data_IF_153860057103
#
_entry.id   IF_153860057103
#
_cell.length_a   1.000
_cell.length_b   1.000
_cell.length_c   1.000
_cell.angle_alpha   90.00
_cell.angle_beta   90.00
_cell.angle_gamma   90.00
#
_symmetry.space_group_name_H-M   'P 1'
#
loop_
_entity.id
_entity.type
_entity.pdbx_description
1 polymer ?
#
# COMPACT_ATOMS: atom_id res chain seq x y z
N UNK A 1 23.50 39.30 -22.72
CA UNK A 1 24.16 38.46 -21.72
C UNK A 1 22.98 36.79 -20.45
N UNK A 2 23.83 35.91 -21.11
CA UNK A 2 23.04 34.97 -20.65
C UNK A 2 24.16 34.03 -20.05
N UNK A 3 24.64 34.21 -18.46
CA UNK A 3 25.50 33.52 -17.65
C UNK A 3 25.20 32.13 -17.91
N UNK A 4 25.91 31.60 -18.72
CA UNK A 4 26.16 30.22 -18.85
C UNK A 4 27.20 29.76 -17.07
N UNK A 5 26.35 28.96 -16.35
CA UNK A 5 27.74 28.76 -14.81
C UNK A 5 28.50 27.33 -15.30
N UNK A 6 29.78 27.90 -15.79
CA UNK A 6 30.47 26.77 -15.72
C UNK A 6 30.96 25.76 -14.76
N UNK A 7 31.08 24.92 -14.04
CA UNK A 7 32.31 24.10 -13.44
C UNK A 7 32.25 23.95 -12.19
N UNK A 8 32.37 23.01 -11.65
CA UNK A 8 33.25 22.58 -10.38
C UNK A 8 33.04 21.19 -9.95
N UNK A 9 33.74 20.51 -10.16
CA UNK A 9 34.40 19.19 -8.96
C UNK A 9 33.75 18.07 -9.19
N UNK A 10 34.84 16.99 -9.49
CA UNK A 10 34.93 15.66 -9.21
C UNK A 10 34.75 15.90 -7.06
N UNK A 11 34.46 14.76 -6.56
CA UNK A 11 35.01 14.43 -5.61
C UNK A 11 34.25 13.52 -5.22
N UNK A 12 34.57 12.37 -4.54
CA UNK A 12 34.33 10.95 -3.84
C UNK A 12 32.99 10.64 -4.27
N UNK A 13 32.94 9.74 -4.65
CA UNK A 13 31.06 9.03 -4.79
C UNK A 13 30.38 9.28 -3.26
N UNK A 14 29.83 10.06 -3.33
CA UNK A 14 29.22 10.76 -1.90
C UNK A 14 27.75 9.73 -2.33
N UNK A 15 27.05 9.72 -0.86
CA UNK A 15 25.92 8.51 -1.10
C UNK A 15 24.83 9.46 -2.14
N UNK A 16 24.29 8.83 -3.06
CA UNK A 16 22.97 9.34 -3.96
C UNK A 16 21.72 9.47 -2.93
N UNK A 17 20.45 10.28 -2.73
CA UNK A 17 19.47 10.31 -1.68
C UNK A 17 18.27 10.03 -2.51
N UNK A 18 17.28 9.39 -2.58
CA UNK A 18 15.60 8.68 -3.51
C UNK A 18 14.87 8.98 -2.84
N UNK A 19 13.81 9.02 -3.19
CA UNK A 19 12.61 9.06 -2.67
C UNK A 19 11.62 8.15 -3.59
N UNK A 20 11.27 7.16 -3.11
CA UNK A 20 10.13 5.89 -3.71
C UNK A 20 9.00 6.03 -3.20
N UNK A 21 7.87 6.60 -3.89
CA UNK A 21 7.05 6.63 -3.58
C UNK A 21 6.05 5.61 -4.66
N UNK A 22 5.25 4.84 -3.90
CA UNK A 22 4.57 3.53 -4.40
C UNK A 22 2.79 4.07 -3.90
N UNK A 23 1.95 3.51 -4.66
CA UNK A 23 0.53 3.69 -4.83
C UNK A 23 -0.83 3.22 -5.34
N UNK A 24 -1.83 2.95 -5.52
CA UNK A 24 -2.84 1.90 -6.28
C UNK A 24 -4.37 1.68 -5.08
N UNK A 25 -4.45 0.67 -6.63
CA UNK A 25 -5.74 0.08 -5.39
C UNK A 25 -4.66 -0.90 -4.96
N UNK A 26 -5.26 -1.67 -3.43
CA UNK A 26 -4.78 -2.77 -2.60
C UNK A 26 -4.63 -3.94 -3.61
N UNK A 27 -4.12 -4.76 -3.68
CA UNK A 27 -3.71 -5.74 -4.67
C UNK A 27 -3.32 -5.65 -6.20
N UNK A 28 -3.64 -4.70 -6.58
CA UNK A 28 -2.84 -4.19 -7.84
C UNK A 28 -0.79 -3.73 -7.95
N UNK A 29 -0.34 -3.85 -8.80
CA UNK A 29 0.98 -3.05 -9.02
C UNK A 29 1.15 -1.62 -8.77
N UNK A 30 -0.18 -0.77 -9.09
CA UNK A 30 -0.35 0.31 -8.72
C UNK A 30 0.39 1.25 -9.58
N UNK A 31 1.36 2.69 -9.36
CA UNK A 31 1.90 3.45 -10.05
C UNK A 31 3.25 3.87 -8.94
N UNK A 32 4.36 4.32 -9.35
CA UNK A 32 5.41 4.19 -8.57
C UNK A 32 6.07 6.00 -9.30
N UNK A 33 6.89 6.72 -7.90
CA UNK A 33 7.43 7.67 -8.73
C UNK A 33 8.87 7.41 -7.71
N UNK A 34 10.10 7.61 -8.53
CA UNK A 34 11.70 8.27 -8.00
C UNK A 34 11.93 9.27 -8.16
N UNK A 35 12.08 9.70 -6.94
CA UNK A 35 12.41 11.60 -7.18
C UNK A 35 13.79 11.56 -6.71
N UNK A 36 14.96 12.13 -7.16
CA UNK A 36 15.93 12.54 -6.72
C UNK A 36 17.08 12.07 -8.47
N UNK A 37 18.14 12.20 -8.23
CA UNK A 37 19.18 12.02 -7.02
C UNK A 37 18.78 13.55 -6.32
N UNK A 38 18.77 13.89 -4.83
CA UNK A 38 18.68 14.77 -4.12
C UNK A 38 19.63 15.95 -4.13
N UNK A 39 19.89 16.83 -4.54
CA UNK A 39 21.31 17.76 -4.60
C UNK A 39 21.86 18.51 -3.07
N UNK A 40 20.64 18.27 -2.25
CA UNK A 40 20.96 18.57 -0.90
C UNK A 40 21.36 17.32 -0.18
N UNK A 41 21.66 16.12 -0.85
CA UNK A 41 21.41 14.45 -0.02
C UNK A 41 20.34 14.58 0.96
N UNK A 42 20.65 14.03 2.10
CA UNK A 42 19.92 13.65 2.67
C UNK A 42 18.76 14.28 3.76
N UNK A 43 19.38 15.39 3.57
CA UNK A 43 18.00 16.71 4.38
C UNK A 43 16.83 17.31 3.34
N UNK A 44 17.56 17.10 1.81
CA UNK A 44 16.42 17.59 0.88
C UNK A 44 15.17 16.00 0.65
N UNK A 45 15.70 15.12 1.10
CA UNK A 45 15.01 13.65 0.80
C UNK A 45 14.43 13.47 1.68
N UNK A 46 14.56 14.00 3.03
CA UNK A 46 13.85 14.02 3.95
C UNK A 46 12.92 14.70 4.48
N UNK A 47 13.04 16.06 3.92
CA UNK A 47 11.76 17.23 3.38
C UNK A 47 11.01 16.50 2.34
N UNK A 48 11.27 15.99 1.56
CA UNK A 48 10.44 16.00 0.36
C UNK A 48 9.43 14.57 1.08
N UNK A 49 10.28 13.58 2.01
CA UNK A 49 9.44 12.42 2.25
C UNK A 49 8.45 12.76 3.50
N UNK A 50 8.96 13.71 4.14
CA UNK A 50 7.88 14.57 5.70
C UNK A 50 6.93 14.98 4.87
N UNK A 51 7.21 16.03 3.81
CA UNK A 51 5.75 16.62 2.81
C UNK A 51 5.15 15.63 2.56
N UNK A 52 5.29 14.64 1.80
CA UNK A 52 4.77 13.60 1.13
C UNK A 52 3.75 13.43 2.31
N UNK A 53 4.72 12.91 3.39
CA UNK A 53 3.75 12.36 4.38
C UNK A 53 2.89 13.17 5.26
N UNK A 54 2.91 14.12 5.67
CA UNK A 54 2.00 15.36 6.28
C UNK A 54 0.97 15.62 5.45
N UNK A 55 1.04 15.71 4.19
CA UNK A 55 0.17 15.75 2.90
C UNK A 55 -1.12 15.10 3.29
N UNK A 56 -0.35 13.43 3.34
CA UNK A 56 -1.36 12.44 3.28
C UNK A 56 -2.04 11.89 4.90
N UNK A 57 -1.40 11.72 5.66
CA UNK A 57 -1.66 11.67 7.01
C UNK A 57 -2.45 13.21 7.60
N UNK A 58 -1.89 14.44 7.78
CA UNK A 58 -1.91 15.73 8.34
C UNK A 58 -1.27 15.66 9.77
N UNK A 59 -0.13 14.96 9.66
CA UNK A 59 0.22 14.80 10.49
C UNK A 59 1.96 15.16 10.40
N UNK A 60 2.77 15.57 11.56
CA UNK A 60 4.75 15.98 10.74
C UNK A 60 5.07 14.14 11.18
N UNK A 61 6.20 13.73 10.43
CA UNK A 61 6.03 12.59 10.93
C UNK A 61 7.02 12.34 11.91
N UNK A 62 7.89 13.54 12.35
CA UNK A 62 8.39 13.33 13.77
C UNK A 62 7.28 13.00 14.75
N UNK A 63 6.12 13.29 14.74
CA UNK A 63 5.31 13.64 15.68
C UNK A 63 4.47 11.97 15.56
N UNK A 64 4.41 11.20 14.45
CA UNK A 64 3.66 10.08 13.82
C UNK A 64 3.58 9.42 14.75
N UNK A 65 2.28 8.06 15.59
CA UNK A 65 2.88 7.56 16.21
C UNK A 65 1.54 6.66 15.07
N UNK A 66 2.28 5.42 15.00
CA UNK A 66 1.84 4.13 14.37
C UNK A 66 0.32 3.58 14.75
N UNK A 67 -0.84 3.62 14.33
CA UNK A 67 -2.06 2.28 14.51
C UNK A 67 -2.51 3.80 15.08
N UNK A 68 -2.14 5.46 15.81
CA UNK A 68 -2.71 6.19 16.02
C UNK A 68 -4.52 6.32 14.81
N UNK A 69 -5.14 7.11 15.46
CA UNK A 69 -6.91 7.36 14.64
C UNK A 69 -6.23 8.82 13.45
N UNK A 70 -6.55 7.82 11.92
CA UNK A 70 -6.43 9.25 10.77
C UNK A 70 -7.21 10.20 11.53
N UNK A 71 -6.82 11.21 10.30
CA UNK A 71 -7.72 12.95 10.80
C UNK A 71 -8.58 12.19 9.96
N UNK A 72 -9.61 12.73 9.59
CA UNK A 72 -11.03 12.97 8.79
C UNK A 72 -10.63 12.95 7.31
N UNK A 73 -10.83 11.98 6.61
CA UNK A 73 -10.35 12.40 4.86
C UNK A 73 -8.95 12.13 4.86
N UNK A 74 -8.09 11.63 5.73
CA UNK A 74 -6.27 11.47 5.88
C UNK A 74 -6.05 10.05 5.92
N UNK A 75 -5.07 9.80 5.50
CA UNK A 75 -4.36 8.01 5.48
C UNK A 75 -4.28 7.70 6.86
N UNK A 76 -4.15 6.80 7.55
CA UNK A 76 -3.57 6.28 8.66
C UNK A 76 -2.01 5.43 8.27
N UNK A 77 -1.59 6.10 9.06
CA UNK A 77 0.05 5.42 9.56
C UNK A 77 -0.11 4.19 10.14
N UNK A 78 -0.30 3.33 9.53
CA UNK A 78 -0.18 2.14 9.81
C UNK A 78 0.85 1.42 10.65
N UNK A 79 0.56 0.75 12.12
CA UNK A 79 1.34 -0.38 13.00
C UNK A 79 2.19 -1.13 11.56
N UNK A 80 3.69 -1.84 11.94
CA UNK A 80 3.85 -2.90 11.27
C UNK A 80 3.83 -4.03 11.26
N UNK A 81 3.56 -4.51 10.53
CA UNK A 81 2.69 -6.09 10.25
C UNK A 81 3.30 -6.99 11.13
N UNK A 82 2.66 -7.46 12.02
CA UNK A 82 3.33 -8.73 13.03
C UNK A 82 4.24 -9.87 12.14
N UNK A 83 5.30 -10.52 12.43
CA UNK A 83 5.85 -11.57 11.97
C UNK A 83 5.47 -12.58 12.57
N UNK A 84 4.16 -12.90 11.69
CA UNK A 84 3.07 -13.86 11.70
C UNK A 84 3.73 -15.16 10.43
N UNK A 85 3.25 -16.40 11.32
CA UNK A 85 3.96 -17.49 10.05
C UNK A 85 2.53 -17.35 9.14
N UNK A 86 3.60 -17.38 7.92
CA UNK A 86 3.07 -17.04 6.51
C UNK A 86 2.50 -18.32 5.56
N UNK A 87 1.40 -18.74 6.38
CA UNK A 87 1.15 -20.47 6.11
C UNK A 87 -0.61 -20.23 5.88
N UNK A 88 -1.01 -19.19 5.30
CA UNK A 88 -2.46 -18.71 5.08
C UNK A 88 -2.94 -18.60 3.76
N UNK A 89 -3.78 -19.77 3.17
CA UNK A 89 -3.92 -19.56 1.80
C UNK A 89 -5.25 -18.23 1.57
N UNK A 90 -5.14 -17.53 0.22
CA UNK A 90 -6.21 -16.78 0.71
C UNK A 90 -7.22 -17.22 -0.60
N UNK A 91 -8.28 -17.42 -0.73
CA UNK A 91 -9.36 -17.20 -1.63
C UNK A 91 -9.91 -16.19 -2.41
N UNK A 92 -10.68 -15.89 -3.14
CA UNK A 92 -11.52 -15.41 -3.56
C UNK A 92 -12.93 -16.38 -4.52
N UNK A 93 -14.13 -15.91 -4.06
CA UNK A 93 -15.20 -16.94 -4.94
C UNK A 93 -15.61 -16.10 -6.33
N UNK A 94 -15.59 -16.71 -7.56
CA UNK A 94 -15.67 -16.58 -8.89
C UNK A 94 -17.70 -16.30 -9.21
N UNK A 95 -17.88 -15.87 -9.53
CA UNK A 95 -19.53 -16.06 -9.70
C UNK A 95 -19.80 -15.60 -11.25
N UNK A 96 -20.20 -15.68 -12.46
CA UNK A 96 -20.48 -15.59 -13.76
C UNK A 96 -19.55 -14.49 -14.40
N UNK A 97 -18.33 -15.35 -14.51
CA UNK A 97 -17.11 -15.03 -14.97
C UNK A 97 -17.31 -14.56 -16.83
N UNK A 98 -16.48 -13.70 -17.17
CA UNK A 98 -16.55 -13.05 -18.23
C UNK A 98 -15.86 -13.64 -19.40
N UNK A 99 -15.15 -14.13 -18.83
CA UNK A 99 -13.96 -15.34 -19.14
C UNK A 99 -14.51 -16.93 -19.17
N UNK A 100 -15.62 -17.26 -18.54
CA UNK A 100 -16.48 -18.64 -18.79
C UNK A 100 -15.60 -19.31 -17.74
N UNK A 101 -15.18 -18.94 -16.78
CA UNK A 101 -14.51 -20.04 -15.26
C UNK A 101 -16.15 -20.17 -15.07
N UNK A 102 -16.07 -21.52 -14.32
CA UNK A 102 -16.80 -22.07 -13.19
C UNK A 102 -17.06 -21.09 -12.03
N UNK A 103 -18.20 -20.73 -11.85
CA UNK A 103 -18.03 -21.11 -10.55
C UNK A 103 -17.58 -21.42 -9.25
N UNK A 104 -17.09 -21.00 -8.50
CA UNK A 104 -15.97 -22.01 -7.39
C UNK A 104 -15.03 -20.85 -6.58
N UNK A 105 -14.35 -21.32 -5.41
CA UNK A 105 -13.36 -20.74 -5.01
C UNK A 105 -12.06 -20.76 -5.43
N UNK A 106 -11.30 -19.81 -5.93
CA UNK A 106 -9.75 -19.43 -6.45
C UNK A 106 -8.93 -18.57 -5.53
N UNK A 107 -7.76 -19.38 -5.78
CA UNK A 107 -6.71 -18.89 -5.05
C UNK A 107 -6.46 -17.61 -5.42
N UNK A 108 -5.92 -16.52 -4.65
CA UNK A 108 -5.26 -15.20 -5.49
C UNK A 108 -4.16 -15.69 -6.28
N UNK A 109 -3.86 -14.67 -6.98
CA UNK A 109 -2.50 -14.90 -7.06
C UNK A 109 -1.24 -14.33 -6.31
N UNK A 110 -0.19 -15.12 -6.45
CA UNK A 110 0.36 -15.11 -5.52
C UNK A 110 1.06 -13.65 -4.91
N UNK A 111 0.84 -12.79 -5.66
CA UNK A 111 1.45 -11.54 -5.33
C UNK A 111 0.33 -10.66 -4.36
N UNK A 112 -0.91 -11.03 -4.60
CA UNK A 112 -2.19 -10.85 -3.64
C UNK A 112 -2.29 -11.35 -2.66
N UNK A 113 -2.53 -12.65 -2.87
CA UNK A 113 -2.39 -13.42 -1.39
C UNK A 113 -1.19 -12.67 -0.29
N UNK A 114 -0.09 -12.77 -0.67
CA UNK A 114 0.92 -12.02 -0.60
C UNK A 114 0.42 -10.64 0.21
N UNK A 115 0.16 -9.39 -0.04
CA UNK A 115 -0.76 -8.55 -0.03
C UNK A 115 -1.62 -8.82 1.25
N UNK A 116 -2.41 -10.00 1.02
CA UNK A 116 -4.27 -9.82 1.84
C UNK A 116 -3.33 -10.58 3.56
N UNK A 117 -2.44 -11.02 2.81
CA UNK A 117 -1.54 -11.81 4.14
C UNK A 117 -1.36 -10.57 5.18
N UNK A 118 -0.16 -9.96 4.13
CA UNK A 118 0.01 -8.57 4.92
C UNK A 118 -0.89 -8.04 5.59
N UNK A 119 -2.13 -6.96 4.68
CA UNK A 119 -3.17 -6.84 6.04
C UNK A 119 -3.46 -7.37 6.74
N UNK A 120 -3.76 -8.96 6.62
CA UNK A 120 -4.17 -9.52 7.63
C UNK A 120 -3.56 -9.53 9.12
N UNK A 121 -1.90 -9.63 8.74
CA UNK A 121 -0.93 -9.76 9.93
C UNK A 121 -0.86 -7.88 10.18
N UNK A 122 -1.38 -7.48 9.62
CA UNK A 122 -1.50 -5.97 10.22
C UNK A 122 -2.63 -5.40 10.64
N UNK A 123 -3.73 -6.11 10.27
CA UNK A 123 -5.25 -5.84 11.59
C UNK A 123 -4.83 -6.70 12.75
N UNK A 124 -4.17 -7.46 12.62
CA UNK A 124 -3.79 -7.98 13.79
C UNK A 124 -3.11 -7.43 14.69
N UNK A 125 -2.16 -7.08 14.27
CA UNK A 125 -1.18 -6.47 14.82
C UNK A 125 -1.99 -5.03 15.79
N UNK A 126 -2.51 -4.44 14.87
CA UNK A 126 -3.09 -3.27 14.90
C UNK A 126 -4.13 -3.77 15.72
N UNK A 127 -4.70 -4.58 17.02
CA UNK A 127 -5.58 -5.54 17.79
C UNK A 127 -6.57 -5.28 17.36
N UNK A 128 -7.23 -5.70 16.14
CA UNK A 128 -8.25 -6.26 15.09
C UNK A 128 -9.36 -4.65 15.42
N UNK A 129 -8.81 -3.70 15.25
CA UNK A 129 -9.73 -2.39 15.51
C UNK A 129 -10.27 -2.22 14.23
N UNK A 130 -11.51 -2.31 14.31
CA UNK A 130 -12.91 -2.09 13.35
C UNK A 130 -12.33 -0.95 12.18
N UNK A 131 -12.15 -0.17 11.96
CA UNK A 131 -10.96 0.99 10.79
C UNK A 131 -10.64 -0.10 9.83
N UNK A 132 -9.89 -0.89 10.27
CA UNK A 132 -8.99 -1.85 9.90
C UNK A 132 -9.47 -3.29 9.19
N UNK A 133 -10.92 -3.51 9.37
CA UNK A 133 -11.30 -4.87 9.06
C UNK A 133 -11.77 -4.88 7.24
N UNK A 134 -12.10 -4.27 6.97
CA UNK A 134 -12.89 -3.64 5.69
C UNK A 134 -11.25 -3.43 4.47
N UNK A 135 -11.07 -3.89 4.04
CA UNK A 135 -10.33 -4.48 2.77
C UNK A 135 -10.69 -4.35 1.21
N UNK A 136 -10.61 -3.64 0.18
CA UNK A 136 -10.52 -3.66 -0.90
C UNK A 136 -9.36 -3.98 -1.67
N UNK A 137 -9.40 -5.75 -2.43
CA UNK A 137 -8.31 -6.19 -3.05
C UNK A 137 -9.09 -6.48 -4.23
N UNK A 138 -8.26 -5.87 -5.54
CA UNK A 138 -8.49 -6.46 -6.65
C UNK A 138 -7.69 -7.56 -7.20
N UNK A 139 -8.63 -8.05 -8.04
CA UNK A 139 -7.72 -9.36 -8.27
C UNK A 139 -7.76 -9.36 -9.81
N UNK A 140 -6.75 -9.13 -10.59
CA UNK A 140 -6.42 -8.45 -11.82
C UNK A 140 -6.95 -10.11 -12.27
N UNK A 141 -6.78 -11.06 -12.15
CA UNK A 141 -6.98 -12.44 -13.10
C UNK A 141 -8.32 -12.65 -13.21
N UNK A 142 -9.33 -11.74 -12.49
CA UNK A 142 -10.78 -12.31 -12.51
C UNK A 142 -11.27 -10.80 -12.79
N UNK A 143 -10.11 -9.38 -12.93
CA UNK A 143 -10.58 -8.57 -13.16
C UNK A 143 -11.54 -7.84 -12.24
N UNK A 144 -11.80 -8.31 -10.83
CA UNK A 144 -13.42 -7.75 -10.07
C UNK A 144 -12.50 -7.51 -9.12
N UNK A 145 -13.02 -6.64 -8.25
CA UNK A 145 -12.69 -6.31 -6.84
C UNK A 145 -13.29 -6.73 -5.28
N UNK A 146 -12.64 -7.30 -4.41
CA UNK A 146 -13.75 -7.97 -3.28
C UNK A 146 -13.15 -7.19 -2.20
N UNK A 147 -14.17 -6.75 -1.65
CA UNK A 147 -14.49 -6.39 0.06
C UNK A 147 -14.16 -7.49 1.13
N UNK A 148 -12.83 -7.90 1.10
CA UNK A 148 -12.88 -8.42 2.57
C UNK A 148 -13.20 -7.78 3.68
N UNK A 149 -13.60 -8.50 4.62
CA UNK A 149 -13.91 -8.53 5.80
C UNK A 149 -13.05 -9.14 6.86
N UNK A 150 -11.96 -9.18 7.62
CA UNK A 150 -10.70 -9.95 7.93
C UNK A 150 -11.23 -9.83 9.63
N UNK A 151 -12.11 -9.61 9.76
CA UNK A 151 -12.50 -10.10 11.13
C UNK A 151 -13.49 -10.87 11.32
N UNK A 152 -14.80 -10.99 9.78
CA UNK A 152 -15.47 -12.04 9.68
C UNK A 152 -15.31 -12.86 8.78
N UNK A 153 -14.32 -13.01 8.59
CA UNK A 153 -13.46 -13.82 7.61
C UNK A 153 -14.34 -14.15 5.91
N UNK A 154 -15.22 -12.49 5.51
CA UNK A 154 -16.12 -12.67 4.45
C UNK A 154 -15.45 -12.26 3.69
N UNK A 155 -16.15 -12.31 1.72
CA UNK A 155 -15.79 -10.97 1.13
C UNK A 155 -17.12 -11.10 0.53
N UNK A 156 -17.01 -9.34 -0.53
CA UNK A 156 -18.11 -9.40 -1.15
C UNK A 156 -17.64 -8.65 -3.04
N UNK A 157 -18.10 -9.88 -3.85
CA UNK A 157 -17.75 -9.14 -4.73
C UNK A 157 -18.52 -7.71 -5.06
N UNK A 158 -17.73 -6.65 -5.42
CA UNK A 158 -17.95 -5.04 -5.35
C UNK A 158 -19.03 -5.18 -7.02
N UNK A 159 -18.85 -5.88 -7.64
CA UNK A 159 -19.63 -6.11 -8.65
C UNK A 159 -20.78 -7.00 -8.53
N UNK A 160 -21.25 -7.66 -7.98
CA UNK A 160 -22.06 -8.59 -8.15
C UNK A 160 -23.02 -8.28 -6.67
N UNK A 161 -22.32 -7.28 -5.84
CA UNK A 161 -22.64 -7.21 -4.13
C UNK A 161 -23.19 -8.50 -3.59
N UNK A 162 -23.31 -9.81 -4.28
CA UNK A 162 -22.68 -11.08 -3.40
C UNK A 162 -21.84 -11.24 -1.90
N UNK A 163 -22.01 -11.61 -1.22
CA UNK A 163 -21.31 -11.78 -0.06
C UNK A 163 -20.91 -13.43 0.40
N UNK A 164 -19.31 -14.15 0.57
CA UNK A 164 -19.56 -15.28 0.95
C UNK A 164 -18.65 -15.31 2.26
#
# INVERSE_FOLDING_TARGET
KKKMKKGGGGSAAGLEYYLFTRWGRTGAGGQCNLEGPFDGGEDDAESAFAKIFKSKTGVDFSKAVQGAEPKTGKYEYLESASKGEKNASWYYYLTNDLDGKPDGWYEYDKSNAAEVEKLYLQYVASKHVARLSARFIHSPSSGFTYKVDLGALTQMNTSTKKTR
#
